data_IF_075372128790
#
_entry.id   IF_075372128790
#
_cell.length_a   1.000
_cell.length_b   1.000
_cell.length_c   1.000
_cell.angle_alpha   90.00
_cell.angle_beta   90.00
_cell.angle_gamma   90.00
#
_symmetry.space_group_name_H-M   'P 1'
#
loop_
_entity.id
_entity.type
_entity.pdbx_description
1 polymer ?
#
# COMPACT_ATOMS: atom_id res chain seq x y z
N UNK A 1 -20.13 -30.38 1.54
CA UNK A 1 -21.08 -30.18 0.46
C UNK A 1 -20.03 -29.53 -0.71
N UNK A 2 -20.19 -30.33 -1.52
CA UNK A 2 -19.14 -29.91 -2.87
C UNK A 2 -19.93 -29.05 -3.17
N UNK A 3 -19.00 -27.87 -3.78
CA UNK A 3 -20.13 -26.35 -4.95
C UNK A 3 -19.39 -26.32 -5.77
N UNK A 4 -19.65 -26.13 -7.15
CA UNK A 4 -19.12 -25.50 -8.19
C UNK A 4 -19.09 -24.44 -8.88
N UNK A 5 -18.43 -23.95 -9.07
CA UNK A 5 -18.67 -22.27 -9.95
C UNK A 5 -17.95 -22.32 -10.83
N UNK A 6 -18.28 -21.34 -11.46
CA UNK A 6 -17.34 -20.80 -12.87
C UNK A 6 -15.87 -20.14 -13.06
N UNK A 7 -15.90 -19.76 -11.35
CA UNK A 7 -14.59 -19.20 -11.13
C UNK A 7 -14.36 -19.54 -9.84
N UNK A 8 -13.51 -19.99 -9.27
CA UNK A 8 -12.74 -19.97 -8.11
C UNK A 8 -11.47 -18.94 -7.59
N UNK A 9 -11.74 -18.20 -6.45
CA UNK A 9 -10.58 -17.28 -6.23
C UNK A 9 -9.94 -17.52 -4.87
N UNK A 10 -8.78 -17.80 -5.07
CA UNK A 10 -8.00 -17.41 -3.74
C UNK A 10 -7.23 -16.64 -3.49
N UNK A 11 -7.93 -15.99 -2.09
CA UNK A 11 -7.41 -14.38 -1.49
C UNK A 11 -8.24 -13.47 -1.91
N UNK A 12 -8.65 -12.92 -0.46
CA UNK A 12 -10.04 -11.78 -0.84
C UNK A 12 -9.34 -10.69 -0.46
N UNK A 13 -8.17 -10.23 -0.92
CA UNK A 13 -7.18 -8.96 -1.45
C UNK A 13 -8.04 -8.31 -2.36
N UNK A 14 -7.39 -6.65 -2.19
CA UNK A 14 -8.47 -5.84 -3.85
C UNK A 14 -8.66 -6.79 -4.79
N UNK A 15 -7.73 -7.28 -5.46
CA UNK A 15 -7.50 -7.64 -7.02
C UNK A 15 -8.27 -9.04 -7.40
N UNK A 16 -8.19 -9.95 -5.72
CA UNK A 16 -9.35 -10.83 -6.00
C UNK A 16 -11.02 -10.49 -5.99
N UNK A 17 -11.15 -9.51 -5.05
CA UNK A 17 -12.51 -8.94 -4.87
C UNK A 17 -12.94 -8.74 -6.29
N UNK A 18 -12.00 -7.57 -6.77
CA UNK A 18 -11.94 -6.76 -8.03
C UNK A 18 -12.39 -7.65 -9.25
N UNK A 19 -11.44 -8.92 -9.62
CA UNK A 19 -11.84 -9.78 -10.50
C UNK A 19 -13.16 -10.50 -10.02
N UNK A 20 -13.32 -10.80 -8.83
CA UNK A 20 -14.66 -11.50 -8.79
C UNK A 20 -15.78 -10.23 -9.03
N UNK A 21 -15.82 -9.35 -8.93
CA UNK A 21 -17.37 -8.81 -9.07
C UNK A 21 -17.29 -8.29 -10.72
N UNK A 22 -16.27 -8.07 -11.58
CA UNK A 22 -15.94 -7.82 -12.93
C UNK A 22 -16.48 -9.19 -13.52
N UNK A 23 -15.98 -11.02 -12.81
CA UNK A 23 -16.38 -11.75 -13.64
C UNK A 23 -17.75 -12.16 -13.39
N UNK A 24 -18.56 -11.39 -11.87
CA UNK A 24 -19.74 -12.19 -11.09
C UNK A 24 -20.63 -11.03 -12.56
N UNK A 25 -20.60 -9.57 -12.80
CA UNK A 25 -21.27 -8.90 -13.38
C UNK A 25 -20.94 -9.80 -14.94
N UNK A 26 -20.28 -10.21 -15.28
CA UNK A 26 -20.37 -11.01 -16.52
C UNK A 26 -21.04 -12.20 -16.96
N UNK A 27 -21.63 -12.22 -15.47
CA UNK A 27 -23.00 -13.89 -15.14
C UNK A 27 -22.55 -14.68 -15.19
N UNK A 28 -20.76 -15.05 -14.45
CA UNK A 28 -20.02 -16.00 -13.91
C UNK A 28 -20.47 -16.08 -12.96
N UNK A 29 -20.68 -17.49 -12.34
CA UNK A 29 -20.67 -17.71 -11.22
C UNK A 29 -19.45 -18.01 -10.39
N UNK A 30 -19.29 -17.05 -9.08
CA UNK A 30 -17.69 -17.08 -8.53
C UNK A 30 -17.94 -16.78 -7.23
N UNK A 31 -16.76 -17.58 -6.43
CA UNK A 31 -16.65 -17.93 -5.20
C UNK A 31 -15.03 -17.40 -4.92
N UNK A 32 -15.31 -16.96 -3.58
CA UNK A 32 -14.15 -16.04 -2.99
C UNK A 32 -13.93 -16.50 -1.55
N UNK A 33 -12.35 -17.40 -1.83
CA UNK A 33 -12.12 -18.22 -0.57
C UNK A 33 -10.76 -17.46 0.13
N UNK A 34 -11.26 -17.16 1.32
CA UNK A 34 -10.56 -16.11 2.60
C UNK A 34 -9.79 -16.76 3.52
N UNK A 35 -8.34 -16.89 4.18
CA UNK A 35 -7.82 -17.53 5.41
C UNK A 35 -8.08 -17.10 6.41
N UNK A 36 -8.42 -16.12 7.09
CA UNK A 36 -8.88 -15.17 7.59
C UNK A 36 -10.34 -14.49 7.84
N UNK A 37 -10.44 -14.15 9.10
CA UNK A 37 -11.94 -13.90 9.55
C UNK A 37 -12.21 -12.24 8.63
N UNK A 38 -11.43 -11.56 8.74
CA UNK A 38 -11.52 -10.16 7.60
C UNK A 38 -11.02 -10.36 5.96
N UNK A 39 -11.96 -9.96 5.48
CA UNK A 39 -11.94 -10.02 3.88
C UNK A 39 -11.28 -8.62 3.75
N UNK A 40 -10.14 -8.66 2.52
CA UNK A 40 -9.35 -7.34 2.20
C UNK A 40 -8.39 -7.24 2.26
N UNK A 41 -7.50 -8.19 2.42
CA UNK A 41 -6.19 -8.33 2.55
C UNK A 41 -5.39 -7.05 3.35
N UNK A 42 -4.20 -6.16 2.35
CA UNK A 42 -3.49 -5.10 3.40
C UNK A 42 -4.78 -3.83 3.34
N UNK A 43 -6.66 -3.76 2.72
CA UNK A 43 -7.47 -3.09 3.25
C UNK A 43 -8.22 -3.29 4.24
N UNK A 44 -7.20 -4.67 5.40
CA UNK A 44 -7.74 -4.52 6.55
C UNK A 44 -7.47 -3.34 7.52
N UNK A 45 -8.45 -3.60 9.01
CA UNK A 45 -8.67 -2.23 9.98
C UNK A 45 -8.45 -3.28 11.07
N UNK A 46 -7.78 -2.57 12.15
CA UNK A 46 -8.42 -2.63 13.63
C UNK A 46 -8.65 -2.09 13.86
N UNK A 47 -9.06 -2.12 15.50
CA UNK A 47 -9.33 -1.50 16.76
C UNK A 47 -8.23 -1.64 17.67
N UNK A 48 -8.53 0.10 18.36
CA UNK A 48 -7.58 -0.52 19.82
C UNK A 48 -7.87 1.35 20.34
N UNK A 49 -8.59 1.23 21.81
CA UNK A 49 -8.83 2.17 22.31
C UNK A 49 -10.40 2.76 21.85
N UNK A 50 -11.12 2.35 20.79
CA UNK A 50 -12.21 2.41 19.93
C UNK A 50 -11.65 3.90 18.74
N UNK A 51 -10.31 3.41 18.35
CA UNK A 51 -9.97 4.19 18.06
C UNK A 51 -9.65 3.27 16.11
N UNK A 52 -9.76 3.16 14.83
CA UNK A 52 -9.48 2.93 13.64
C UNK A 52 -8.10 2.77 13.38
N UNK A 53 -7.83 1.77 12.79
CA UNK A 53 -6.47 1.81 12.34
C UNK A 53 -6.13 1.00 11.45
N UNK A 54 -6.19 1.82 9.85
CA UNK A 54 -5.95 1.02 9.04
C UNK A 54 -4.66 0.27 8.50
N UNK A 55 -4.28 -0.61 8.07
CA UNK A 55 -3.08 -1.53 8.14
C UNK A 55 -2.32 -1.40 6.96
N UNK A 56 -2.85 -0.71 5.36
CA UNK A 56 -2.39 -0.37 4.05
C UNK A 56 -2.68 0.54 3.43
N UNK A 57 -4.05 0.60 3.70
CA UNK A 57 -4.46 2.46 2.77
C UNK A 57 -4.70 3.32 3.85
N UNK A 58 -3.79 4.28 3.62
CA UNK A 58 -3.72 5.48 4.60
C UNK A 58 -4.37 6.11 3.59
N UNK A 59 -4.18 6.39 2.08
CA UNK A 59 -5.11 7.81 1.23
C UNK A 59 -4.64 6.91 0.33
N UNK A 60 -5.74 7.78 -0.93
CA UNK A 60 -5.89 7.45 -2.04
C UNK A 60 -6.17 8.22 -2.68
N UNK A 61 -5.23 7.95 -4.12
CA UNK A 61 -4.77 8.96 -5.24
C UNK A 61 -6.36 8.77 -6.38
N UNK A 62 -6.42 9.77 -7.31
CA UNK A 62 -6.97 9.61 -8.60
C UNK A 62 -8.69 9.37 -8.44
N UNK A 63 -8.60 9.42 -6.81
CA UNK A 63 -10.46 9.79 -7.19
C UNK A 63 -11.22 10.72 -7.68
N UNK A 64 -10.86 11.88 -8.29
CA UNK A 64 -11.88 12.81 -8.47
C UNK A 64 -12.22 12.80 -10.15
N UNK A 65 -13.43 13.70 -10.44
CA UNK A 65 -14.27 12.50 -11.81
C UNK A 65 -13.81 12.62 -12.96
N UNK A 66 -13.45 11.52 -13.42
CA UNK A 66 -12.46 11.56 -15.08
C UNK A 66 -11.11 10.89 -14.40
N UNK A 67 -10.53 11.00 -13.35
CA UNK A 67 -9.44 9.91 -13.02
C UNK A 67 -9.35 8.65 -12.88
N UNK A 68 -8.26 7.82 -13.29
CA UNK A 68 -8.32 6.45 -13.34
C UNK A 68 -9.12 5.74 -12.14
N UNK A 69 -8.37 5.95 -10.99
CA UNK A 69 -9.68 5.24 -9.88
C UNK A 69 -10.35 5.07 -10.08
N UNK A 70 -11.03 6.57 -9.75
CA UNK A 70 -12.44 6.80 -10.14
C UNK A 70 -13.32 6.03 -11.13
N UNK A 71 -12.92 5.87 -12.33
CA UNK A 71 -13.04 5.48 -13.23
C UNK A 71 -14.03 3.59 -12.88
N UNK A 72 -12.41 2.87 -12.11
CA UNK A 72 -12.55 1.60 -11.56
C UNK A 72 -13.65 1.46 -10.77
N UNK A 73 -13.72 2.71 -9.78
CA UNK A 73 -14.48 2.61 -8.87
C UNK A 73 -15.87 2.57 -8.61
N UNK A 74 -16.18 3.57 -9.75
CA UNK A 74 -17.66 3.64 -10.66
C UNK A 74 -18.29 2.33 -11.01
N UNK A 75 -16.86 2.16 -12.21
CA UNK A 75 -17.49 0.79 -12.24
C UNK A 75 -18.04 -0.59 -11.87
N UNK A 76 -17.14 -0.31 -11.01
CA UNK A 76 -17.34 -1.39 -9.23
C UNK A 76 -18.86 -1.24 -9.06
N UNK A 77 -19.05 -0.08 -9.41
CA UNK A 77 -20.09 0.62 -8.04
C UNK A 77 -20.26 0.81 -6.80
N UNK A 78 -18.59 1.40 -6.32
CA UNK A 78 -18.72 1.52 -4.95
C UNK A 78 -18.45 2.85 -4.68
N UNK A 79 -18.04 3.96 -6.05
CA UNK A 79 -17.59 5.18 -5.41
C UNK A 79 -18.84 5.75 -4.64
N UNK A 80 -19.92 5.90 -5.11
CA UNK A 80 -21.16 7.10 -4.31
C UNK A 80 -21.00 6.55 -3.28
N UNK A 81 -21.07 5.66 -2.87
CA UNK A 81 -21.15 4.66 -1.17
C UNK A 81 -19.85 4.73 0.22
N UNK A 82 -18.61 6.15 -0.91
CA UNK A 82 -17.59 5.81 -0.09
C UNK A 82 -17.60 7.51 0.69
N UNK A 83 -17.76 7.52 1.81
CA UNK A 83 -16.98 8.57 2.62
C UNK A 83 -15.48 9.13 2.91
N UNK A 84 -15.21 9.97 1.50
CA UNK A 84 -14.02 10.39 1.47
C UNK A 84 -13.71 12.20 1.63
N UNK A 85 -12.81 12.16 2.37
CA UNK A 85 -12.70 13.35 2.30
C UNK A 85 -11.08 13.98 1.72
N UNK A 86 -11.28 15.04 1.28
CA UNK A 86 -10.10 15.27 0.06
C UNK A 86 -9.32 15.79 0.80
N UNK A 87 -7.55 15.52 0.80
CA UNK A 87 -6.29 16.28 1.61
C UNK A 87 -6.28 17.35 1.14
N UNK A 88 -5.33 18.46 1.35
CA UNK A 88 -4.73 19.89 1.46
C UNK A 88 -4.63 19.91 -0.17
N UNK A 89 -4.90 20.83 -0.74
CA UNK A 89 -4.56 21.08 -2.38
C UNK A 89 -3.37 21.01 -2.48
N UNK A 90 -2.49 22.12 -1.43
CA UNK A 90 -1.62 22.76 -2.06
C UNK A 90 -0.63 22.16 -1.14
N UNK A 91 -0.63 20.76 -0.17
CA UNK A 91 0.22 19.79 0.46
C UNK A 91 -0.22 18.90 0.94
N UNK A 92 -0.77 17.46 0.05
CA UNK A 92 -1.08 16.06 0.35
C UNK A 92 0.44 15.53 1.19
N UNK A 93 1.12 16.29 0.80
CA UNK A 93 2.22 15.25 1.63
C UNK A 93 3.30 16.45 1.57
N UNK A 94 3.71 16.20 2.72
CA UNK A 94 4.93 16.97 3.17
C UNK A 94 6.28 16.36 3.20
N UNK A 95 7.10 16.79 2.23
CA UNK A 95 8.70 15.71 2.42
C UNK A 95 9.56 17.01 3.16
N UNK A 96 10.27 16.24 4.19
CA UNK A 96 10.84 16.92 5.59
C UNK A 96 12.29 16.17 5.43
N UNK A 97 13.38 16.98 6.35
CA UNK A 97 14.34 16.04 6.42
C UNK A 97 15.14 16.49 7.98
N UNK A 98 16.10 15.56 8.46
CA UNK A 98 16.53 16.08 9.62
C UNK A 98 17.86 16.94 9.24
N UNK A 99 18.48 17.13 8.55
CA UNK A 99 19.85 17.68 8.33
C UNK A 99 18.99 19.58 7.41
N UNK A 100 17.54 19.62 7.70
CA UNK A 100 16.79 20.86 7.15
C UNK A 100 15.98 21.18 7.79
N UNK A 101 15.92 22.33 8.09
CA UNK A 101 14.43 23.01 8.93
C UNK A 101 13.17 23.55 8.13
N UNK A 102 13.53 23.37 6.57
CA UNK A 102 12.27 23.53 5.47
C UNK A 102 11.93 22.33 5.38
N UNK A 103 10.34 22.46 5.12
CA UNK A 103 9.28 21.35 5.06
C UNK A 103 9.11 21.93 3.60
N UNK A 104 9.20 20.51 2.34
CA UNK A 104 8.66 20.78 1.15
C UNK A 104 7.59 20.05 0.87
N UNK A 105 6.51 20.92 0.29
CA UNK A 105 5.11 20.74 -0.08
C UNK A 105 4.95 19.75 -1.15
N UNK A 106 4.37 18.54 -1.53
CA UNK A 106 3.80 17.65 -2.59
C UNK A 106 2.05 18.46 -2.68
N UNK A 107 1.86 19.02 -3.70
CA UNK A 107 0.56 19.31 -3.99
C UNK A 107 -0.19 18.96 -5.05
N UNK A 108 -1.61 19.07 -4.67
CA UNK A 108 -2.32 18.29 -5.51
C UNK A 108 -2.11 19.15 -7.04
N UNK A 109 -2.63 18.91 -8.32
CA UNK A 109 -2.56 19.41 -9.73
C UNK A 109 -1.29 19.96 -9.86
N UNK A 110 -1.05 19.54 -11.39
CA UNK A 110 0.40 19.92 -11.63
C UNK A 110 1.47 21.32 -11.86
N UNK A 111 0.43 22.51 -12.20
CA UNK A 111 0.49 23.81 -11.85
C UNK A 111 0.80 23.92 -10.50
N UNK A 112 0.03 23.50 -9.61
CA UNK A 112 0.14 23.88 -7.96
C UNK A 112 0.91 23.06 -7.36
N UNK A 113 1.53 22.12 -8.08
CA UNK A 113 2.64 21.71 -7.67
C UNK A 113 3.74 22.29 -7.98
N UNK A 114 4.27 23.10 -8.85
CA UNK A 114 5.08 23.57 -9.65
C UNK A 114 5.17 24.83 -8.78
N UNK A 115 3.98 25.56 -8.70
CA UNK A 115 3.75 26.84 -7.79
C UNK A 115 4.10 26.64 -6.39
N UNK A 116 3.88 25.44 -5.79
CA UNK A 116 4.18 25.28 -4.30
C UNK A 116 5.84 25.10 -4.36
N UNK A 117 6.39 24.28 -4.98
CA UNK A 117 7.76 23.67 -5.18
C UNK A 117 9.16 25.11 -5.22
N UNK A 118 8.08 26.33 -6.88
CA UNK A 118 8.81 27.05 -7.04
C UNK A 118 9.30 28.20 -5.85
N UNK A 119 8.63 27.94 -4.73
CA UNK A 119 8.53 29.57 -3.64
C UNK A 119 10.11 28.84 -3.13
N UNK A 120 10.17 27.98 -3.02
CA UNK A 120 11.63 27.09 -2.23
C UNK A 120 12.91 26.89 -3.31
N UNK A 121 12.48 26.55 -4.71
CA UNK A 121 13.39 26.67 -6.00
C UNK A 121 12.84 27.42 -6.66
N UNK A 122 13.25 28.95 -7.04
CA UNK A 122 12.81 30.08 -8.10
C UNK A 122 13.43 29.32 -9.04
N UNK A 123 14.64 29.26 -9.51
CA UNK A 123 14.83 28.68 -10.76
C UNK A 123 15.05 27.50 -11.13
N UNK A 124 14.16 26.77 -10.85
CA UNK A 124 13.75 25.06 -11.26
C UNK A 124 12.26 24.93 -11.69
N UNK A 125 11.70 26.39 -12.07
CA UNK A 125 10.07 26.34 -12.32
C UNK A 125 9.93 25.28 -13.86
N UNK A 126 11.10 25.34 -14.44
CA UNK A 126 11.11 24.35 -15.72
C UNK A 126 11.70 23.34 -15.77
N UNK A 127 12.68 22.93 -14.60
CA UNK A 127 12.59 21.49 -14.49
C UNK A 127 11.70 20.69 -13.73
N UNK A 128 10.99 21.45 -12.61
CA UNK A 128 9.63 21.08 -12.08
C UNK A 128 8.80 20.61 -13.24
N UNK A 129 8.50 21.44 -14.26
CA UNK A 129 7.13 21.23 -15.33
C UNK A 129 7.77 20.06 -16.36
N UNK A 130 9.29 19.62 -16.83
CA UNK A 130 9.32 18.67 -17.45
C UNK A 130 9.76 17.85 -16.54
N UNK A 131 9.67 17.24 -14.90
CA UNK A 131 9.14 16.21 -14.63
C UNK A 131 7.96 16.17 -14.15
N UNK A 132 7.08 17.07 -14.34
CA UNK A 132 5.50 16.94 -14.59
C UNK A 132 5.13 16.31 -15.80
N UNK A 133 5.47 16.83 -16.68
CA UNK A 133 5.58 16.39 -18.25
C UNK A 133 5.99 15.18 -18.38
N UNK A 134 6.94 14.03 -17.77
CA UNK A 134 7.24 12.50 -17.77
C UNK A 134 6.73 12.17 -17.44
N UNK A 135 6.08 12.45 -16.01
CA UNK A 135 5.50 11.48 -15.01
C UNK A 135 4.10 11.08 -15.53
N UNK A 136 3.04 12.36 -16.80
CA UNK A 136 1.88 12.27 -17.26
C UNK A 136 2.07 11.64 -18.59
N UNK A 137 3.39 11.95 -19.35
CA UNK A 137 3.42 10.98 -20.79
C UNK A 137 4.20 9.41 -20.24
N UNK A 138 4.60 9.13 -19.20
CA UNK A 138 4.91 7.97 -18.67
C UNK A 138 3.75 7.09 -18.59
N UNK A 139 2.72 7.68 -17.74
CA UNK A 139 1.05 7.01 -17.09
C UNK A 139 0.45 6.86 -18.38
N UNK A 140 0.84 7.53 -19.13
CA UNK A 140 -0.33 7.62 -20.80
C UNK A 140 0.58 6.57 -21.77
N UNK A 141 1.33 6.23 -21.43
CA UNK A 141 2.77 5.07 -22.23
C UNK A 141 1.89 3.69 -22.17
N UNK A 142 0.82 3.83 -21.14
CA UNK A 142 0.49 2.00 -20.43
C UNK A 142 -1.26 2.32 -20.55
N UNK A 143 -2.02 1.40 -21.79
CA UNK A 143 -2.75 1.72 -22.28
C UNK A 143 -4.04 1.11 -21.02
N UNK A 144 -3.79 0.04 -20.27
CA UNK A 144 -4.59 -0.56 -19.37
C UNK A 144 -4.64 0.71 -17.98
N UNK A 145 -3.63 1.43 -17.67
CA UNK A 145 -3.90 2.62 -16.96
C UNK A 145 -4.97 3.33 -17.63
N UNK A 146 -4.94 3.88 -18.64
CA UNK A 146 -6.14 4.73 -19.34
C UNK A 146 -7.15 4.06 -19.57
N UNK A 147 -7.63 2.48 -19.03
CA UNK A 147 -9.18 1.79 -19.60
C UNK A 147 -8.91 1.93 -21.30
N UNK A 148 -7.44 1.48 -21.66
CA UNK A 148 -7.54 1.42 -23.23
C UNK A 148 -7.56 0.37 -23.68
N UNK A 149 -8.11 -0.46 -24.39
CA UNK A 149 -8.12 -1.32 -25.26
C UNK A 149 -7.14 -1.63 -26.46
N UNK A 150 -6.18 -1.42 -26.03
CA UNK A 150 -4.67 -1.56 -27.29
C UNK A 150 -3.83 -2.77 -27.17
N UNK A 151 -3.95 -3.49 -28.50
CA UNK A 151 -3.47 -4.42 -28.88
C UNK A 151 -1.89 -4.51 -28.54
N UNK A 152 -1.60 -3.47 -29.34
CA UNK A 152 0.03 -3.00 -29.47
C UNK A 152 0.68 -3.30 -28.03
N UNK A 153 -0.09 -2.95 -26.84
CA UNK A 153 0.77 -2.99 -25.94
C UNK A 153 1.21 -1.95 -25.28
N UNK A 154 2.82 -1.83 -24.47
CA UNK A 154 3.20 -0.64 -24.37
C UNK A 154 5.06 -1.27 -24.78
N UNK A 155 5.77 0.22 -24.82
CA UNK A 155 7.41 -0.20 -25.33
C UNK A 155 7.93 -0.48 -24.11
N UNK A 156 8.83 -2.01 -24.00
CA UNK A 156 8.98 -2.46 -23.28
C UNK A 156 10.04 -1.80 -22.83
N UNK A 157 10.82 -0.88 -23.57
CA UNK A 157 12.24 -0.10 -22.79
C UNK A 157 11.86 1.37 -21.75
N UNK A 158 10.45 1.05 -22.18
CA UNK A 158 9.80 1.63 -20.66
C UNK A 158 10.09 1.78 -19.33
N UNK A 159 10.63 -0.03 -19.22
CA UNK A 159 10.49 -0.83 -18.01
C UNK A 159 11.82 -0.72 -17.29
N UNK A 160 12.66 -0.09 -18.44
CA UNK A 160 14.06 -0.50 -17.95
C UNK A 160 14.65 1.15 -17.42
N UNK A 161 13.76 2.32 -17.85
CA UNK A 161 14.40 3.54 -16.74
C UNK A 161 14.44 3.44 -15.69
N UNK A 162 15.54 4.07 -15.19
CA UNK A 162 15.78 3.90 -13.45
C UNK A 162 15.18 5.59 -13.16
N UNK A 163 13.96 5.42 -11.93
CA UNK A 163 13.81 6.79 -11.29
C UNK A 163 14.50 7.77 -10.36
N UNK A 164 15.65 6.95 -10.10
CA UNK A 164 16.50 7.88 -9.73
C UNK A 164 17.71 8.37 -10.69
N UNK A 165 17.68 7.95 -11.53
CA UNK A 165 18.67 8.48 -12.45
C UNK A 165 17.97 9.77 -13.43
N UNK A 166 16.91 9.33 -13.53
CA UNK A 166 15.90 10.44 -14.25
C UNK A 166 15.68 11.20 -13.45
N UNK A 167 15.39 11.17 -12.17
CA UNK A 167 15.22 12.29 -10.97
C UNK A 167 16.54 13.31 -10.82
N UNK A 168 17.95 12.44 -11.10
CA UNK A 168 19.12 13.17 -10.92
C UNK A 168 19.48 14.29 -12.48
N UNK A 169 18.80 13.56 -13.56
CA UNK A 169 18.96 14.11 -14.91
C UNK A 169 18.04 15.45 -15.25
N UNK A 170 17.00 15.59 -13.87
CA UNK A 170 16.09 16.50 -14.65
C UNK A 170 16.40 17.89 -13.54
N UNK A 171 17.14 17.85 -12.68
CA UNK A 171 18.08 19.27 -11.63
C UNK A 171 19.41 19.07 -11.50
N UNK A 172 20.24 19.91 -11.35
CA UNK A 172 21.87 19.93 -10.74
C UNK A 172 21.05 19.85 -9.32
N UNK A 173 20.02 20.64 -8.87
CA UNK A 173 20.01 20.76 -7.21
C UNK A 173 19.59 19.60 -6.67
N UNK A 174 20.39 19.47 -5.61
CA UNK A 174 20.48 18.05 -4.51
C UNK A 174 19.17 17.90 -3.48
N UNK A 175 19.00 19.06 -3.12
CA UNK A 175 17.68 19.19 -2.38
C UNK A 175 16.69 19.22 -3.48
N UNK A 176 16.91 19.58 -4.90
CA UNK A 176 15.23 19.11 -4.85
C UNK A 176 14.92 17.71 -5.69
N UNK A 177 16.27 16.96 -5.94
CA UNK A 177 16.26 15.80 -6.13
C UNK A 177 15.88 14.77 -4.68
N UNK A 178 15.96 15.36 -3.55
CA UNK A 178 15.81 14.41 -2.69
C UNK A 178 14.45 14.77 -2.33
N UNK A 179 13.65 15.98 -2.39
CA UNK A 179 12.52 16.36 -2.49
C UNK A 179 11.32 15.48 -3.37
N UNK A 180 11.70 15.40 -4.72
CA UNK A 180 11.00 14.47 -5.82
C UNK A 180 10.83 13.27 -5.53
N UNK A 181 11.88 12.86 -5.27
CA UNK A 181 12.60 11.42 -4.07
C UNK A 181 11.80 11.29 -3.19
N UNK A 182 11.40 11.72 -2.66
CA UNK A 182 10.59 11.93 -1.04
C UNK A 182 9.60 11.14 -0.69
N UNK A 183 8.62 10.59 -1.81
CA UNK A 183 7.53 10.13 -2.00
C UNK A 183 8.11 8.26 -2.26
N UNK A 184 9.40 8.14 -2.27
CA UNK A 184 9.85 6.60 -3.19
C UNK A 184 9.09 5.26 -1.62
N UNK A 185 8.66 5.66 -1.03
CA UNK A 185 8.93 5.32 0.44
C UNK A 185 7.11 4.15 -0.24
N UNK A 186 6.03 5.54 -0.88
CA UNK A 186 5.33 4.83 -1.39
C UNK A 186 5.09 3.12 -2.05
N UNK A 187 6.27 2.75 -2.76
CA UNK A 187 6.34 1.90 -3.75
C UNK A 187 7.95 1.02 -3.36
N UNK A 188 8.43 1.24 -2.36
CA UNK A 188 9.58 0.16 -1.44
C UNK A 188 10.98 0.94 -2.52
N UNK A 189 10.77 2.21 -2.76
CA UNK A 189 11.92 2.50 -3.56
C UNK A 189 13.33 1.97 -3.31
N UNK A 190 14.24 1.80 -4.04
CA UNK A 190 15.97 1.49 -3.78
C UNK A 190 16.33 2.01 -5.10
N UNK A 191 17.64 3.00 -5.16
CA UNK A 191 18.34 3.39 -5.95
C UNK A 191 18.69 2.98 -7.20
N UNK A 192 18.78 1.47 -6.98
CA UNK A 192 19.46 1.15 -8.59
C UNK A 192 18.45 0.22 -9.35
N UNK A 193 17.39 -0.02 -8.90
CA UNK A 193 16.27 -0.96 -9.36
C UNK A 193 15.02 -0.35 -9.73
N UNK A 194 14.57 0.63 -8.91
CA UNK A 194 13.16 1.35 -9.22
C UNK A 194 12.93 1.72 -10.47
N UNK A 195 12.08 1.35 -11.05
CA UNK A 195 11.84 1.64 -12.51
C UNK A 195 10.99 3.12 -12.33
N UNK A 196 11.21 3.88 -13.00
CA UNK A 196 10.44 5.43 -13.38
C UNK A 196 9.00 5.11 -13.59
N UNK A 197 8.76 4.10 -14.37
CA UNK A 197 6.96 4.36 -14.46
C UNK A 197 6.36 3.74 -13.23
N UNK A 198 6.95 2.77 -12.20
CA UNK A 198 6.59 2.72 -10.98
C UNK A 198 6.37 3.71 -10.28
N UNK A 199 7.21 4.73 -9.99
CA UNK A 199 6.86 5.85 -9.31
C UNK A 199 6.03 7.12 -10.17
N UNK A 200 6.43 6.93 -11.31
CA UNK A 200 4.75 8.00 -12.48
C UNK A 200 4.05 7.48 -12.10
N UNK A 201 3.18 6.03 -11.89
CA UNK A 201 2.37 5.55 -11.41
C UNK A 201 1.96 6.16 -10.52
N UNK A 202 2.62 5.87 -9.55
CA UNK A 202 2.53 6.08 -7.97
C UNK A 202 2.18 7.90 -7.66
N UNK A 203 2.80 8.43 -7.89
CA UNK A 203 3.35 9.96 -7.75
C UNK A 203 2.19 10.39 -8.69
N UNK A 204 1.95 10.24 -9.58
CA UNK A 204 1.01 11.12 -10.94
C UNK A 204 -0.34 10.80 -10.02
N UNK A 205 -0.90 9.18 -9.20
CA UNK A 205 -2.31 9.33 -9.06
C UNK A 205 -2.59 10.31 -7.83
N UNK A 206 -1.35 10.48 -6.89
CA UNK A 206 -1.96 11.34 -5.77
C UNK A 206 -2.16 12.65 -6.19
N UNK A 207 -0.79 13.30 -6.94
CA UNK A 207 -0.75 14.63 -7.76
C UNK A 207 -2.15 15.15 -8.35
N UNK A 208 -2.77 13.92 -8.90
CA UNK A 208 -3.86 14.50 -9.46
C UNK A 208 -4.82 14.96 -8.51
N UNK A 209 -5.33 14.22 -7.36
CA UNK A 209 -5.97 13.99 -6.08
C UNK A 209 -5.70 13.12 -5.30
N UNK A 210 -6.10 13.82 -4.38
CA UNK A 210 -5.12 12.84 -2.89
C UNK A 210 -6.61 12.74 -1.75
N UNK A 211 -6.74 11.48 -1.48
CA UNK A 211 -8.35 11.25 -0.35
C UNK A 211 -8.07 10.13 0.36
N UNK A 212 -8.67 11.46 1.81
CA UNK A 212 -8.64 9.60 3.06
C UNK A 212 -9.90 9.37 2.89
N UNK A 213 -10.09 8.14 3.51
CA UNK A 213 -11.08 7.41 4.13
C UNK A 213 -11.66 7.58 5.00
N UNK A 214 -12.84 8.60 5.38
CA UNK A 214 -13.54 8.61 7.11
C UNK A 214 -14.12 7.65 7.74
N UNK A 215 -13.31 7.17 8.49
CA UNK A 215 -13.66 5.93 9.39
C UNK A 215 -13.07 4.67 8.74
N UNK A 216 -11.01 4.61 8.06
CA UNK A 216 -10.68 3.94 7.82
C UNK A 216 -11.28 3.57 6.62
N UNK A 217 -10.05 2.53 5.78
CA UNK A 217 -10.37 2.33 4.31
C UNK A 217 -11.39 0.39 4.24
N UNK A 218 -11.42 -0.03 5.85
CA UNK A 218 -12.45 -1.07 5.89
C UNK A 218 -13.75 -0.73 5.07
N UNK A 219 -14.17 0.48 5.15
CA UNK A 219 -15.51 0.66 3.80
C UNK A 219 -14.99 0.18 2.07
N UNK A 220 -13.90 0.24 1.70
CA UNK A 220 -13.95 -0.15 0.31
C UNK A 220 -14.38 -1.18 0.45
N UNK A 221 -13.57 -2.39 1.20
CA UNK A 221 -14.05 -3.82 1.34
C UNK A 221 -15.58 -4.61 1.13
N UNK A 222 -16.12 -3.46 2.33
CA UNK A 222 -17.41 -3.45 2.57
C UNK A 222 -18.62 -3.56 1.82
N UNK A 223 -17.79 -2.06 0.59
CA UNK A 223 -18.74 -2.04 -0.70
C UNK A 223 -18.93 -3.17 -1.61
N UNK A 224 -16.92 -3.77 -1.86
CA UNK A 224 -16.63 -4.68 -2.82
C UNK A 224 -17.54 -6.15 -2.69
N UNK A 225 -18.27 -6.22 -1.18
CA UNK A 225 -18.46 -7.55 -0.83
C UNK A 225 -19.66 -7.26 -1.08
N UNK A 226 -20.27 -6.17 -0.53
CA UNK A 226 -21.54 -6.01 -1.02
C UNK A 226 -21.99 -5.75 -2.73
N UNK A 227 -20.93 -5.20 -3.48
CA UNK A 227 -21.30 -5.24 -4.81
C UNK A 227 -20.81 -7.10 -5.14
N UNK A 228 -20.18 -7.29 -5.06
CA UNK A 228 -19.91 -9.34 -5.19
C UNK A 228 -21.25 -9.90 -5.04
N UNK A 229 -21.70 -9.72 -3.87
CA UNK A 229 -23.16 -10.65 -3.55
C UNK A 229 -24.49 -10.01 -4.38
N UNK A 230 -24.42 -8.35 -4.52
CA UNK A 230 -25.40 -7.89 -5.26
C UNK A 230 -25.36 -8.93 -6.73
N UNK A 231 -24.31 -9.05 -7.41
CA UNK A 231 -24.19 -10.19 -8.73
C UNK A 231 -24.16 -11.38 -8.24
N UNK A 232 -24.70 -11.87 -7.00
CA UNK A 232 -24.59 -13.32 -6.96
C UNK A 232 -23.13 -13.98 -6.71
N UNK A 233 -22.26 -13.65 -6.13
CA UNK A 233 -20.68 -14.07 -6.14
C UNK A 233 -20.77 -14.57 -4.74
N UNK A 234 -19.91 -15.73 -4.48
CA UNK A 234 -20.40 -15.63 -2.90
C UNK A 234 -18.63 -16.10 -2.14
N UNK A 235 -18.67 -15.35 -1.04
CA UNK A 235 -17.21 -14.79 -0.12
C UNK A 235 -17.61 -16.01 0.70
N UNK A 236 -16.32 -16.77 1.57
CA UNK A 236 -15.91 -17.62 2.44
C UNK A 236 -14.80 -17.56 3.30
N UNK A 237 -15.15 -17.12 4.29
CA UNK A 237 -14.29 -16.54 5.67
C UNK A 237 -13.51 -18.11 6.13
N UNK A 238 -12.30 -17.98 6.27
CA UNK A 238 -11.54 -19.29 7.09
C UNK A 238 -11.60 -20.55 6.35
N UNK A 239 -11.36 -20.24 5.14
CA UNK A 239 -11.11 -21.33 4.05
C UNK A 239 -9.98 -20.77 3.14
N UNK A 240 -9.08 -21.64 4.31
CA UNK A 240 -7.66 -21.24 3.79
C UNK A 240 -7.01 -23.04 3.08
N UNK A 241 -6.73 -22.19 1.60
CA UNK A 241 -6.15 -22.85 0.75
C UNK A 241 -4.97 -24.00 1.08
N UNK A 242 -5.43 -25.06 0.86
CA UNK A 242 -3.58 -25.72 1.15
C UNK A 242 -3.46 -27.06 0.10
N UNK A 243 -4.14 -26.93 -1.05
CA UNK A 243 -3.73 -27.81 -1.86
C UNK A 243 -4.89 -27.95 -3.07
N UNK A 244 -4.88 -28.57 -4.14
CA UNK A 244 -5.65 -28.63 -5.42
C UNK A 244 -5.96 -29.82 -5.71
N UNK A 245 -7.11 -30.39 -6.67
CA UNK A 245 -7.37 -31.65 -7.34
C UNK A 245 -7.02 -31.31 -8.62
N UNK A 246 -6.70 -32.29 -9.42
CA UNK A 246 -6.67 -32.65 -10.63
C UNK A 246 -6.84 -33.61 -11.50
N UNK A 247 -7.25 -33.63 -12.09
CA UNK A 247 -7.68 -34.48 -13.54
C UNK A 247 -6.78 -34.79 -14.88
N UNK A 248 -5.98 -35.70 -14.24
CA UNK A 248 -4.48 -35.59 -15.58
C UNK A 248 -3.81 -34.36 -15.06
N UNK A 249 -3.74 -33.51 -16.25
CA UNK A 249 -3.45 -31.98 -16.05
C UNK A 249 -3.94 -30.64 -15.71
N UNK A 250 -5.29 -31.28 -15.85
CA UNK A 250 -6.84 -30.25 -15.62
C UNK A 250 -6.77 -29.84 -14.17
N UNK A 251 -6.54 -28.85 -13.59
CA UNK A 251 -6.75 -27.89 -12.07
C UNK A 251 -8.63 -28.06 -12.34
N UNK A 252 -9.49 -28.95 -11.24
CA UNK A 252 -10.36 -29.44 -10.95
C UNK A 252 -11.18 -28.77 -9.95
N UNK A 253 -9.97 -28.33 -8.54
CA UNK A 253 -10.94 -28.13 -7.29
C UNK A 253 -9.36 -27.30 -6.63
N UNK A 254 -10.18 -26.34 -5.66
CA UNK A 254 -8.93 -26.15 -4.56
C UNK A 254 -9.83 -27.05 -2.92
N UNK A 255 -9.00 -27.00 -2.32
CA UNK A 255 -8.90 -27.92 -1.02
C UNK A 255 -9.08 -27.24 0.19
N UNK A 256 -9.58 -26.75 0.66
CA UNK A 256 -9.02 -25.97 2.29
C UNK A 256 -9.14 -26.79 3.45
N UNK A 257 -8.05 -25.93 4.44
CA UNK A 257 -7.67 -26.79 5.85
C UNK A 257 -8.62 -27.37 6.63
N UNK A 258 -10.09 -27.12 6.36
CA UNK A 258 -10.98 -27.59 7.38
C UNK A 258 -11.58 -28.75 6.59
N UNK A 259 -11.07 -29.41 4.80
CA UNK A 259 -11.50 -30.71 4.70
C UNK A 259 -12.80 -30.30 3.49
N UNK A 260 -12.80 -29.11 3.21
CA UNK A 260 -14.02 -28.97 2.21
C UNK A 260 -13.04 -28.65 0.65
N UNK A 261 -13.76 -29.04 0.28
CA UNK A 261 -13.59 -28.95 -1.72
C UNK A 261 -14.51 -27.82 -2.49
N UNK A 262 -13.28 -27.47 -3.06
CA UNK A 262 -14.33 -26.01 -4.12
C UNK A 262 -14.03 -26.46 -5.27
N UNK A 263 -14.90 -26.40 -6.51
CA UNK A 263 -14.99 -26.89 -7.48
C UNK A 263 -14.59 -25.95 -9.10
N UNK A 264 -14.00 -25.89 -9.64
CA UNK A 264 -13.96 -24.58 -10.59
C UNK A 264 -13.43 -24.82 -12.04
N UNK A 265 -14.05 -24.32 -12.97
CA UNK A 265 -13.35 -24.10 -14.20
C UNK A 265 -12.37 -23.48 -14.69
N UNK A 266 -12.28 -22.06 -13.67
CA UNK A 266 -11.42 -21.16 -14.11
C UNK A 266 -10.60 -21.08 -12.24
N UNK A 267 -9.45 -20.99 -12.38
CA UNK A 267 -8.86 -20.43 -10.87
C UNK A 267 -8.14 -18.94 -11.05
N UNK A 268 -8.12 -18.27 -10.09
CA UNK A 268 -7.25 -16.93 -10.05
C UNK A 268 -6.55 -17.04 -8.78
N UNK A 269 -5.41 -16.71 -8.58
CA UNK A 269 -4.57 -17.07 -7.38
C UNK A 269 -4.42 -15.73 -7.08
N UNK A 270 -5.10 -15.62 -5.92
CA UNK A 270 -4.49 -13.63 -5.01
C UNK A 270 -3.77 -13.55 -4.40
N UNK A 271 -3.37 -15.24 -3.56
CA UNK A 271 -2.18 -14.96 -2.82
C UNK A 271 -0.56 -15.31 -2.99
N UNK A 272 0.56 -14.75 -2.73
CA UNK A 272 1.90 -14.53 -2.92
C UNK A 272 2.23 -15.68 -4.32
N UNK A 273 3.08 -15.26 -5.32
CA UNK A 273 3.22 -15.94 -6.51
C UNK A 273 4.06 -17.64 -5.42
N UNK A 274 4.68 -17.05 -4.78
CA UNK A 274 5.87 -18.47 -4.47
C UNK A 274 4.86 -19.22 -3.83
N UNK A 275 4.05 -18.97 -2.83
CA UNK A 275 3.31 -19.72 -1.90
C UNK A 275 2.15 -20.36 -3.10
N UNK A 276 1.51 -19.59 -4.30
CA UNK A 276 0.99 -20.27 -5.28
C UNK A 276 1.14 -21.42 -5.96
N UNK A 277 2.51 -21.16 -6.26
CA UNK A 277 3.50 -22.42 -7.17
C UNK A 277 3.91 -23.52 -6.33
N UNK A 278 3.74 -23.47 -4.85
CA UNK A 278 4.05 -24.46 -3.94
C UNK A 278 2.90 -25.32 -4.00
N UNK A 279 1.52 -24.89 -3.57
CA UNK A 279 0.31 -25.45 -3.09
C UNK A 279 0.08 -25.89 -4.92
N UNK A 280 0.20 -25.14 -6.00
CA UNK A 280 0.22 -26.45 -7.00
C UNK A 280 0.81 -27.49 -7.41
N UNK A 281 2.16 -27.44 -6.88
CA UNK A 281 3.13 -28.38 -7.33
C UNK A 281 3.82 -28.05 -8.33
N UNK A 282 5.46 -28.06 -7.68
CA UNK A 282 6.52 -28.27 -9.00
C UNK A 282 7.03 -28.69 -10.31
N UNK A 283 5.98 -29.90 -10.32
CA UNK A 283 6.13 -30.79 -11.40
C UNK A 283 5.24 -30.48 -12.16
N UNK A 284 4.03 -29.29 -11.88
CA UNK A 284 3.18 -28.99 -12.58
C UNK A 284 3.66 -27.35 -13.39
N UNK A 285 5.04 -27.01 -13.00
CA UNK A 285 5.61 -25.68 -14.09
C UNK A 285 6.57 -26.03 -14.54
N UNK A 286 6.83 -25.74 -15.63
CA UNK A 286 8.18 -25.53 -16.03
C UNK A 286 9.54 -24.87 -15.22
N UNK A 287 10.20 -25.96 -15.17
CA UNK A 287 11.64 -25.72 -13.88
C UNK A 287 11.88 -24.19 -14.08
N UNK A 288 12.28 -23.47 -15.41
CA UNK A 288 13.08 -22.58 -15.25
C UNK A 288 12.09 -21.43 -14.76
N UNK A 289 10.66 -21.42 -14.69
CA UNK A 289 9.72 -20.64 -14.54
C UNK A 289 9.52 -20.75 -13.17
N UNK A 290 9.06 -21.91 -12.28
CA UNK A 290 9.07 -22.12 -11.13
C UNK A 290 10.63 -21.74 -10.32
N UNK A 291 12.06 -22.12 -10.52
CA UNK A 291 12.63 -21.58 -10.50
C UNK A 291 12.69 -19.89 -9.83
N UNK A 292 12.38 -19.52 -11.17
CA UNK A 292 12.72 -17.68 -11.43
C UNK A 292 11.60 -17.22 -10.23
N UNK A 293 10.67 -17.83 -10.09
CA UNK A 293 9.42 -16.96 -9.49
C UNK A 293 9.80 -17.42 -7.96
N UNK A 294 10.51 -18.21 -7.45
CA UNK A 294 11.09 -19.51 -6.24
C UNK A 294 12.12 -18.13 -5.92
N UNK A 295 13.25 -17.80 -6.55
CA UNK A 295 14.22 -17.10 -6.43
C UNK A 295 14.13 -15.27 -5.97
N UNK A 296 12.60 -15.19 -6.93
CA UNK A 296 12.18 -13.48 -6.18
C UNK A 296 12.77 -12.96 -5.00
N UNK A 297 13.40 -11.54 -4.72
CA UNK A 297 14.37 -11.25 -3.86
C UNK A 297 12.59 -10.91 -3.04
N UNK A 298 12.78 -10.43 -1.80
CA UNK A 298 11.40 -9.67 -1.35
C UNK A 298 11.97 -8.22 -0.81
N UNK A 299 11.19 -7.43 -1.02
CA UNK A 299 11.42 -6.03 -0.66
C UNK A 299 11.23 -6.38 0.79
N UNK A 300 12.13 -4.99 1.20
CA UNK A 300 11.98 -4.31 2.36
C UNK A 300 10.88 -4.78 3.37
N UNK A 301 10.60 -5.21 4.54
CA UNK A 301 9.30 -4.73 5.49
C UNK A 301 9.21 -3.82 6.39
N UNK A 302 8.13 -3.53 6.81
CA UNK A 302 7.80 -2.31 7.43
C UNK A 302 7.81 -2.50 9.31
N UNK A 303 8.07 -1.68 10.16
CA UNK A 303 7.77 -1.35 11.06
C UNK A 303 6.59 -0.70 11.34
N UNK A 304 5.77 -0.53 12.18
CA UNK A 304 4.39 0.58 12.59
C UNK A 304 4.32 0.88 13.80
N UNK A 305 3.94 2.40 13.93
CA UNK A 305 3.55 2.66 15.12
C UNK A 305 2.66 3.00 15.11
N UNK A 306 1.36 2.62 16.00
CA UNK A 306 -0.19 3.12 15.83
C UNK A 306 -0.49 3.84 17.25
N UNK A 307 -0.48 5.33 17.50
CA UNK A 307 -0.51 6.22 18.11
C UNK A 307 -1.85 6.89 18.31
N UNK A 308 -2.28 6.48 19.66
CA UNK A 308 -3.62 7.27 19.95
C UNK A 308 -3.40 8.41 20.73
N UNK A 309 -3.90 9.65 20.43
CA UNK A 309 -4.12 10.73 21.38
C UNK A 309 -5.20 10.79 22.24
N UNK A 310 -4.55 11.57 23.30
CA UNK A 310 -5.43 11.86 24.59
C UNK A 310 -6.08 13.03 23.83
N UNK A 311 -7.59 13.21 24.08
CA UNK A 311 -8.27 14.58 23.34
C UNK A 311 -7.86 15.56 23.65
N UNK A 312 -8.05 16.55 22.37
CA UNK A 312 -7.87 17.59 22.24
C UNK A 312 -5.91 18.20 22.49
N UNK A 313 -5.04 17.06 22.24
CA UNK A 313 -3.59 17.56 22.60
C UNK A 313 -2.52 17.93 21.38
N UNK A 314 -3.42 16.79 19.79
CA UNK A 314 -2.33 16.88 19.21
C UNK A 314 -3.66 17.60 18.25
N UNK A 315 -2.54 18.44 16.97
CA UNK A 315 -3.68 19.15 16.20
C UNK A 315 -3.49 18.24 15.04
N UNK A 316 -4.95 18.16 14.49
CA UNK A 316 -4.70 17.43 13.28
C UNK A 316 -4.43 18.48 12.09
N UNK A 317 -3.57 16.90 11.51
CA UNK A 317 -3.19 17.55 9.77
C UNK A 317 -3.95 16.80 8.57
N UNK A 318 -3.97 17.61 7.62
CA UNK A 318 -4.83 16.83 6.36
C UNK A 318 -3.74 16.56 5.62
N UNK A 319 -2.80 16.10 6.00
CA UNK A 319 -1.69 15.65 4.67
C UNK A 319 -0.41 14.44 5.65
N UNK A 320 0.00 13.82 4.70
CA UNK A 320 1.24 13.17 5.51
C UNK A 320 2.11 13.87 5.83
N UNK A 321 3.62 13.15 6.58
CA UNK A 321 4.48 13.42 6.46
C UNK A 321 5.63 12.47 5.77
N UNK A 322 6.73 12.75 4.90
CA UNK A 322 7.99 11.63 4.49
C UNK A 322 9.07 12.62 5.17
N UNK A 323 9.18 11.85 6.56
CA UNK A 323 10.66 12.26 7.01
C UNK A 323 11.43 11.57 6.58
N UNK A 324 12.45 12.03 6.49
CA UNK A 324 14.17 11.82 6.06
C UNK A 324 15.13 12.20 7.00
N UNK A 325 15.73 10.90 7.82
CA UNK A 325 16.76 11.79 8.69
C UNK A 325 18.37 12.66 8.05
N UNK A 326 18.57 12.31 6.86
CA UNK A 326 19.52 13.04 6.03
C UNK A 326 18.50 12.75 4.06
N UNK A 327 18.79 14.43 3.62
CA UNK A 327 17.85 14.49 2.88
C UNK A 327 19.18 13.62 1.07
N UNK A 328 20.42 13.65 2.03
CA UNK A 328 21.14 12.62 0.68
C UNK A 328 20.77 10.86 0.35
N UNK A 329 20.02 10.57 2.05
CA UNK A 329 19.46 9.12 2.02
C UNK A 329 18.35 8.15 1.68
N UNK A 330 17.82 9.22 1.20
CA UNK A 330 16.20 8.79 0.43
C UNK A 330 16.04 8.00 -0.10
N UNK A 331 17.10 7.29 -0.89
CA UNK A 331 17.00 5.90 -1.91
C UNK A 331 17.58 4.53 -1.07
N UNK A 332 17.90 4.72 0.44
CA UNK A 332 18.41 3.83 1.29
C UNK A 332 18.06 4.31 2.58
N UNK A 333 16.36 4.56 3.06
CA UNK A 333 15.89 4.48 4.29
C UNK A 333 15.98 2.79 4.58
N UNK A 334 16.64 1.78 3.55
CA UNK A 334 16.53 0.25 4.32
C UNK A 334 17.65 0.11 4.69
N UNK A 335 18.89 0.30 4.29
CA UNK A 335 20.01 0.62 4.81
C UNK A 335 20.79 1.55 5.85
N UNK A 336 19.82 0.68 7.09
CA UNK A 336 20.24 1.28 8.59
C UNK A 336 21.08 -0.09 9.06
N UNK A 337 21.47 0.42 10.38
CA UNK A 337 22.10 -0.01 11.73
C UNK A 337 20.86 -0.29 12.45
N UNK A 338 20.84 -0.75 13.22
CA UNK A 338 19.99 -0.88 14.65
C UNK A 338 20.19 0.64 15.42
N UNK A 339 21.38 0.95 15.73
CA UNK A 339 21.76 2.33 16.00
C UNK A 339 20.76 3.63 15.55
N UNK A 340 21.30 3.24 13.57
CA UNK A 340 20.55 4.49 12.86
C UNK A 340 19.28 4.48 12.81
N UNK A 341 18.76 3.22 13.20
CA UNK A 341 17.62 2.97 12.70
C UNK A 341 16.54 3.75 13.68
N UNK A 342 14.75 4.52 13.03
CA UNK A 342 14.77 4.77 12.00
C UNK A 342 15.84 5.92 10.61
N UNK A 343 16.02 5.82 9.44
CA UNK A 343 16.61 6.74 8.81
C UNK A 343 15.08 7.57 7.50
N UNK A 344 14.33 6.69 7.64
CA UNK A 344 12.89 7.45 7.48
C UNK A 344 11.74 6.95 7.90
N UNK A 345 10.43 7.79 7.77
CA UNK A 345 9.33 7.30 7.90
C UNK A 345 8.41 8.18 7.14
N UNK A 346 7.08 7.25 7.68
CA UNK A 346 5.86 8.15 7.12
C UNK A 346 5.06 8.55 8.17
N UNK A 347 4.13 9.31 8.26
CA UNK A 347 3.67 10.18 8.95
C UNK A 347 1.90 10.58 8.50
N UNK A 348 1.08 9.89 8.96
CA UNK A 348 -0.15 10.17 8.42
C UNK A 348 -1.28 9.81 9.59
N UNK A 349 -1.65 10.78 10.19
CA UNK A 349 -2.93 11.14 11.12
C UNK A 349 -4.38 10.81 10.58
N UNK A 350 -5.19 10.18 11.62
CA UNK A 350 -6.54 10.24 11.25
C UNK A 350 -7.55 11.05 12.43
N UNK A 351 -8.59 11.55 12.13
CA UNK A 351 -9.71 12.44 12.56
C UNK A 351 -11.31 11.41 12.39
N UNK A 352 -11.19 11.15 13.68
CA UNK A 352 -13.40 11.00 13.40
C UNK A 352 -13.80 11.81 12.69
N UNK A 353 -15.21 11.42 12.00
CA UNK A 353 -16.51 11.95 11.69
C UNK A 353 -16.98 13.20 12.01
N UNK A 354 -16.55 13.65 13.49
CA UNK A 354 -16.91 14.76 14.42
C UNK A 354 -16.25 15.69 14.74
N UNK A 355 -15.37 16.26 13.95
CA UNK A 355 -14.71 17.04 14.06
C UNK A 355 -13.07 17.06 13.24
N UNK A 356 -13.07 18.40 12.71
CA UNK A 356 -11.31 18.41 11.97
C UNK A 356 -10.23 18.71 12.38
N UNK A 357 -9.79 19.62 13.96
CA UNK A 357 -9.28 19.97 14.65
C UNK A 357 -8.08 19.70 15.54
N UNK A 358 -8.16 18.45 16.00
CA UNK A 358 -7.78 17.34 16.83
C UNK A 358 -7.71 15.83 15.84
N UNK A 359 -6.50 15.55 15.97
CA UNK A 359 -6.18 13.99 15.92
C UNK A 359 -6.25 12.74 16.74
N UNK A 360 -7.05 12.25 15.89
CA UNK A 360 -7.58 11.03 16.92
C UNK A 360 -6.58 10.08 17.12
N UNK A 361 -5.67 9.66 15.98
CA UNK A 361 -4.66 9.34 15.99
C UNK A 361 -3.66 9.01 14.57
N UNK A 362 -2.22 8.83 15.09
CA UNK A 362 -1.76 8.54 14.05
C UNK A 362 -0.90 7.69 13.81
N UNK A 363 -0.72 6.46 12.29
CA UNK A 363 0.06 6.03 11.96
C UNK A 363 1.71 6.35 11.41
N UNK A 364 2.32 5.64 11.99
CA UNK A 364 3.99 5.83 11.56
C UNK A 364 4.65 4.52 11.37
N UNK A 365 5.12 4.50 10.22
CA UNK A 365 5.77 3.58 9.15
C UNK A 365 7.02 3.86 8.94
N UNK A 366 8.02 2.87 9.07
CA UNK A 366 9.48 2.89 8.37
C UNK A 366 9.67 1.52 8.02
N UNK A 367 10.85 1.51 7.39
CA UNK A 367 11.09 -0.27 7.09
C UNK A 367 11.83 -0.56 8.16
N UNK A 368 12.02 -2.00 8.14
CA UNK A 368 12.82 -2.77 8.94
C UNK A 368 13.28 -4.02 8.32
N UNK A 369 13.75 -4.54 8.71
CA UNK A 369 14.89 -6.15 8.00
C UNK A 369 14.06 -6.91 8.93
N UNK A 370 13.80 -7.77 7.79
CA UNK A 370 13.23 -9.16 8.29
C UNK A 370 13.96 -9.95 9.02
N UNK A 371 15.00 -9.89 9.00
CA UNK A 371 16.45 -10.81 9.59
C UNK A 371 16.22 -10.40 11.15
N UNK A 372 15.53 -8.86 11.48
CA UNK A 372 15.48 -9.02 12.62
C UNK A 372 14.37 -9.89 13.88
N UNK A 373 13.16 -10.18 12.96
CA UNK A 373 12.44 -11.08 13.56
C UNK A 373 12.42 -12.18 13.02
N UNK A 374 13.17 -12.75 12.52
CA UNK A 374 13.77 -14.39 11.67
C UNK A 374 13.49 -15.35 12.90
N UNK A 375 13.84 -14.83 13.97
CA UNK A 375 13.63 -16.04 14.99
C UNK A 375 11.96 -16.35 15.29
N UNK A 376 11.35 -15.12 15.20
CA UNK A 376 9.97 -15.66 14.66
C UNK A 376 9.10 -16.31 13.99
N UNK A 377 9.92 -16.22 12.80
CA UNK A 377 8.92 -16.25 11.06
C UNK A 377 8.43 -17.65 11.36
N UNK A 378 8.55 -18.63 11.89
CA UNK A 378 7.46 -20.05 12.12
C UNK A 378 5.99 -20.06 12.97
N UNK A 379 6.04 -18.83 13.97
CA UNK A 379 5.49 -18.07 15.02
C UNK A 379 3.96 -17.68 14.18
N UNK A 380 2.38 -17.74 14.62
CA UNK A 380 1.25 -17.77 14.40
C UNK A 380 0.59 -16.69 15.95
N UNK A 381 0.57 -15.71 15.02
CA UNK A 381 -0.67 -14.46 16.10
C UNK A 381 -1.58 -13.87 15.11
N UNK A 382 -2.82 -14.92 14.87
CA UNK A 382 -3.81 -14.05 14.07
C UNK A 382 -4.92 -14.71 14.74
N UNK A 383 -6.06 -13.81 14.44
CA UNK A 383 -7.10 -14.47 15.05
C UNK A 383 -7.66 -15.71 15.16
N UNK A 384 -7.37 -16.39 13.88
CA UNK A 384 -7.33 -17.92 13.87
C UNK A 384 -6.45 -19.02 14.70
N UNK A 385 -5.55 -18.34 14.75
CA UNK A 385 -4.35 -19.34 15.16
C UNK A 385 -3.51 -18.21 16.65
N UNK A 386 -3.42 -18.63 17.48
CA UNK A 386 -3.07 -17.47 18.73
C UNK A 386 -2.02 -18.42 19.09
N UNK A 387 -0.71 -18.01 19.15
CA UNK A 387 0.55 -18.05 19.37
C UNK A 387 1.36 -16.87 20.24
N UNK A 388 1.72 -17.18 21.59
CA UNK A 388 2.62 -16.24 22.32
C UNK A 388 3.72 -16.14 21.73
N UNK A 389 4.52 -15.53 21.17
CA UNK A 389 5.92 -15.11 21.43
C UNK A 389 6.98 -14.62 22.26
N UNK A 390 6.01 -15.06 23.25
CA UNK A 390 7.13 -14.78 24.51
C UNK A 390 7.50 -13.68 24.93
N UNK A 391 8.46 -13.61 26.04
CA UNK A 391 9.06 -11.74 26.67
C UNK A 391 10.16 -11.23 25.51
N UNK A 392 10.84 -12.18 25.15
CA UNK A 392 11.67 -11.51 24.18
C UNK A 392 11.69 -10.70 22.68
N UNK A 393 10.23 -11.65 22.49
CA UNK A 393 9.63 -10.34 21.68
C UNK A 393 9.05 -9.23 21.77
N UNK A 394 8.46 -9.10 22.71
CA UNK A 394 7.74 -7.96 23.82
C UNK A 394 9.15 -7.03 24.04
N UNK A 395 9.77 -7.43 24.89
CA UNK A 395 11.08 -6.59 24.77
C UNK A 395 11.57 -6.02 23.56
N UNK A 396 11.79 -6.67 22.68
CA UNK A 396 12.09 -6.13 20.59
C UNK A 396 10.98 -5.34 20.55
N UNK A 397 9.50 -5.72 20.95
CA UNK A 397 8.47 -4.39 20.34
C UNK A 397 8.97 -3.37 21.25
N UNK A 398 9.30 -3.27 22.76
CA UNK A 398 9.57 -1.88 23.58
C UNK A 398 10.57 -1.25 22.79
N UNK A 399 11.41 -1.69 22.87
CA UNK A 399 12.97 -1.36 22.28
C UNK A 399 12.94 -0.21 20.88
N UNK A 400 12.36 -0.93 19.65
CA UNK A 400 11.87 -0.24 18.77
C UNK A 400 10.95 0.64 19.10
N UNK A 401 10.12 0.67 19.69
CA UNK A 401 9.27 1.57 19.68
C UNK A 401 9.71 2.56 20.39
N UNK A 402 10.77 2.62 21.50
CA UNK A 402 11.53 3.70 22.20
C UNK A 402 11.89 4.17 21.01
N UNK A 403 12.54 3.73 20.54
CA UNK A 403 13.36 4.31 19.20
C UNK A 403 13.04 5.06 18.25
N UNK A 404 11.91 4.49 17.61
CA UNK A 404 11.27 5.17 16.88
C UNK A 404 10.68 6.10 17.42
N UNK A 405 9.80 6.55 18.42
CA UNK A 405 9.13 7.62 19.31
C UNK A 405 10.51 9.04 19.47
N UNK A 406 11.14 8.73 19.74
CA UNK A 406 12.60 9.55 19.88
C UNK A 406 12.80 10.18 18.46
N UNK A 407 13.09 8.96 17.45
CA UNK A 407 13.43 9.76 16.05
C UNK A 407 12.12 10.83 16.08
N UNK A 408 10.70 10.52 16.16
CA UNK A 408 9.12 11.22 15.67
C UNK A 408 9.16 12.54 17.00
N UNK A 409 9.59 12.45 17.94
CA UNK A 409 9.29 13.39 18.80
C UNK A 409 10.62 14.51 18.19
N UNK A 410 11.70 14.52 17.88
CA UNK A 410 12.58 15.58 16.96
C UNK A 410 12.14 16.02 16.07
N UNK A 411 10.54 15.58 15.20
CA UNK A 411 9.84 16.04 14.69
C UNK A 411 8.88 16.65 15.24
N UNK A 412 8.08 15.93 15.88
CA UNK A 412 6.91 16.34 16.83
C UNK A 412 6.94 16.47 18.28
N UNK A 413 7.69 17.89 18.37
CA UNK A 413 8.10 18.04 19.98
C UNK A 413 7.03 17.91 20.94
N UNK A 414 7.22 17.41 22.24
CA UNK A 414 6.57 16.91 23.03
C UNK A 414 4.89 15.79 22.33
N UNK A 415 5.27 15.03 21.67
CA UNK A 415 4.47 14.50 20.96
C UNK A 415 4.11 13.49 21.96
N UNK A 416 5.16 12.60 23.03
CA UNK A 416 4.93 12.01 24.06
C UNK A 416 4.14 12.12 24.78
N UNK A 417 3.69 13.62 25.36
CA UNK A 417 2.44 14.01 26.63
C UNK A 417 1.29 13.87 25.65
N UNK A 418 1.07 13.83 24.58
CA UNK A 418 -0.07 14.00 23.69
C UNK A 418 -0.42 12.33 24.12
N UNK A 419 0.56 11.05 23.81
CA UNK A 419 0.03 9.75 23.65
C UNK A 419 -0.99 9.32 24.47
N UNK A 420 -2.06 8.36 24.62
CA UNK A 420 -2.87 7.67 25.35
C UNK A 420 -2.16 6.02 25.39
N UNK A 421 -1.86 5.75 24.17
CA UNK A 421 -1.64 4.71 24.25
C UNK A 421 -0.75 4.54 22.59
N UNK A 422 -0.13 3.52 22.45
CA UNK A 422 0.37 2.85 21.69
C UNK A 422 1.02 1.51 21.12
N UNK A 423 0.67 1.21 19.58
CA UNK A 423 0.47 -0.38 19.39
C UNK A 423 1.14 -0.16 18.40
N UNK A 424 1.77 -1.85 18.36
CA UNK A 424 2.93 -2.63 17.72
C UNK A 424 1.94 -3.69 16.87
#
# INVERSE_FOLDING_TARGET
>A
MDKKYDVVIIGSGLGGLVSAIILAKEGYSVCVLEKNNQFGGNLQTFVRDKTIFDTGIHYIGGLAEGQNLYQYFKYIGIMDDLKLQRMDMDAYDVISFGDDDIEYPHAQGYENFVNQLKEYFPEEEENLRAYCDKLVSMCDSFPLYNLENSSDGYNSELLTINAKEYIDEVTQNEKLRAVLAGSNFLYAGIEEKSPLYVHALSVNSYMQSSWRCINGGSQITKQLIKQLKKYGGETYKYKEVTGFGFEGEQLVSAKTKDGSEYFGDMFISNIEPKTTLKLVGENRFRKSFYSRVQNLENVGSAFSLYLVFKPEMFKYMNHNYYHFKDSSRVWKTAECTDESWPEGYMASMNVSAKQDEWAESMTLITFMDFNEVKQWEHTHNTTAEKEDRGEAYEEFKQRKTEQFLAEVEKKFPGIRDCIRSVHT
#
